data_IF_546818904879
#
_entry.id   IF_546818904879
#
_cell.length_a   1.000
_cell.length_b   1.000
_cell.length_c   1.000
_cell.angle_alpha   90.00
_cell.angle_beta   90.00
_cell.angle_gamma   90.00
#
_symmetry.space_group_name_H-M   'P 1'
#
loop_
_entity.id
_entity.type
_entity.pdbx_description
1 polymer ?
#
# COMPACT_ATOMS: atom_id res chain seq x y z
N UNK A 1 -8.49 7.51 7.47
CA UNK A 1 -7.31 7.46 6.26
C UNK A 1 -8.52 6.38 5.37
N UNK A 2 -8.15 6.59 4.34
CA UNK A 2 -8.77 6.23 3.50
C UNK A 2 -8.88 4.23 3.40
N UNK A 3 -7.01 4.26 3.95
CA UNK A 3 -7.15 2.87 3.89
C UNK A 3 -8.17 1.98 5.17
N UNK A 4 -8.21 2.76 6.28
CA UNK A 4 -9.16 2.65 6.86
C UNK A 4 -10.94 1.99 6.81
N UNK A 5 -11.04 3.25 5.56
CA UNK A 5 -12.21 3.08 4.87
C UNK A 5 -12.46 1.74 4.28
N UNK A 6 -11.59 1.09 3.78
CA UNK A 6 -11.48 -0.14 2.91
C UNK A 6 -11.63 -1.30 3.84
N UNK A 7 -11.39 -0.90 5.04
CA UNK A 7 -11.52 -2.57 5.85
C UNK A 7 -13.49 -2.22 6.08
N UNK A 8 -14.38 -2.87 5.64
CA UNK A 8 -15.60 -3.05 5.49
C UNK A 8 -16.61 -3.56 6.65
N UNK A 9 -15.58 -4.96 6.55
CA UNK A 9 -16.11 -6.47 7.60
C UNK A 9 -15.04 -6.25 8.36
N UNK A 10 -15.41 -6.60 9.48
CA UNK A 10 -14.51 -6.84 11.01
C UNK A 10 -13.47 -8.20 10.64
N UNK A 11 -12.60 -7.65 10.70
CA UNK A 11 -11.51 -9.13 10.59
C UNK A 11 -11.58 -9.34 11.79
N UNK A 12 -11.14 -10.87 12.04
CA UNK A 12 -10.92 -11.26 13.79
C UNK A 12 -9.29 -11.12 13.79
N UNK A 13 -8.18 -11.47 12.81
CA UNK A 13 -7.12 -11.64 12.73
C UNK A 13 -6.07 -10.90 11.98
N UNK A 14 -5.24 -9.23 12.34
CA UNK A 14 -4.96 -8.88 11.42
C UNK A 14 -3.63 -8.61 11.95
N UNK A 15 -2.56 -8.83 10.40
CA UNK A 15 -1.06 -8.32 11.04
C UNK A 15 -0.89 -7.56 10.02
N UNK A 16 -0.20 -6.74 10.80
CA UNK A 16 -0.03 -5.37 9.79
C UNK A 16 2.16 -5.14 9.71
N UNK A 17 2.30 -4.74 8.67
CA UNK A 17 3.69 -4.52 8.77
C UNK A 17 4.14 -2.95 8.40
N UNK A 18 5.00 -2.72 9.20
CA UNK A 18 5.28 -1.20 9.28
C UNK A 18 4.37 -0.55 10.06
N UNK A 19 3.83 -1.38 11.21
CA UNK A 19 2.72 -0.47 12.09
C UNK A 19 3.14 0.86 12.30
N UNK A 20 4.30 1.20 12.76
CA UNK A 20 4.50 2.25 13.05
C UNK A 20 4.31 2.33 14.51
N UNK A 21 3.58 3.51 15.55
CA UNK A 21 3.11 3.16 16.64
C UNK A 21 1.65 2.79 17.10
N UNK A 22 1.25 1.88 15.83
CA UNK A 22 0.08 1.29 15.93
C UNK A 22 -1.12 1.67 16.13
N UNK A 23 -1.19 3.12 15.22
CA UNK A 23 -2.49 4.19 14.96
C UNK A 23 -3.28 3.44 13.91
N UNK A 24 -3.05 2.81 13.14
CA UNK A 24 -4.33 1.93 12.56
C UNK A 24 -4.52 1.10 13.38
N UNK A 25 -3.40 0.06 13.62
CA UNK A 25 -4.43 -0.97 14.31
C UNK A 25 -5.55 -0.48 15.85
N UNK A 26 -4.93 0.43 16.31
CA UNK A 26 -5.61 1.32 17.30
C UNK A 26 -7.19 2.00 17.02
N UNK A 27 -6.86 1.85 15.76
CA UNK A 27 -8.30 2.74 14.78
C UNK A 27 -9.22 1.74 14.86
N UNK A 28 -8.90 0.24 14.24
CA UNK A 28 -9.48 -0.83 13.91
C UNK A 28 -9.96 -1.33 14.98
N UNK A 29 -9.33 -1.23 16.17
CA UNK A 29 -9.81 -1.85 17.22
C UNK A 29 -10.78 -1.26 17.72
N UNK A 30 -11.13 -0.08 17.87
CA UNK A 30 -12.08 0.73 17.77
C UNK A 30 -13.44 0.13 17.32
N UNK A 31 -13.02 0.79 15.78
CA UNK A 31 -14.11 0.48 15.05
C UNK A 31 -14.62 -1.36 15.17
N UNK A 32 -14.17 -2.05 15.48
CA UNK A 32 -14.48 -3.36 15.23
C UNK A 32 -14.22 -4.12 16.83
N UNK A 33 -15.16 -4.85 17.49
CA UNK A 33 -14.95 -5.36 18.72
C UNK A 33 -14.20 -6.90 18.75
N UNK A 34 -13.04 -7.45 19.09
CA UNK A 34 -12.46 -8.72 19.27
C UNK A 34 -11.46 -9.11 18.59
N UNK A 35 -11.05 -7.82 17.83
CA UNK A 35 -9.66 -8.08 16.94
C UNK A 35 -8.37 -8.73 17.71
N UNK A 36 -7.78 -9.64 16.96
CA UNK A 36 -6.70 -9.74 17.51
C UNK A 36 -5.55 -9.44 16.66
N UNK A 37 -4.73 -8.41 16.55
CA UNK A 37 -4.18 -7.40 16.29
C UNK A 37 -2.77 -7.81 16.44
N UNK A 38 -1.38 -8.09 15.50
CA UNK A 38 -0.47 -8.62 15.68
C UNK A 38 0.29 -7.09 14.53
N UNK A 39 1.20 -6.52 14.94
CA UNK A 39 2.22 -5.74 14.47
C UNK A 39 3.75 -5.73 14.27
N UNK A 40 4.23 -5.37 13.27
CA UNK A 40 5.41 -5.71 12.79
C UNK A 40 6.41 -4.14 12.34
N UNK A 41 7.25 -3.68 13.13
CA UNK A 41 7.88 -2.07 13.17
C UNK A 41 9.48 -2.79 13.09
N UNK A 42 10.40 -2.31 12.64
CA UNK A 42 11.90 -2.14 12.92
C UNK A 42 12.36 -0.94 13.57
N UNK A 43 11.50 0.21 13.85
CA UNK A 43 12.24 1.08 15.02
C UNK A 43 11.49 0.37 16.36
N UNK A 44 12.04 0.42 17.06
CA UNK A 44 12.20 0.20 18.38
C UNK A 44 11.04 1.31 18.76
N UNK A 45 11.03 2.18 19.36
CA UNK A 45 10.73 3.64 19.83
C UNK A 45 9.31 3.41 19.08
N UNK A 46 8.90 3.56 17.95
CA UNK A 46 7.30 3.38 17.28
C UNK A 46 7.32 2.00 18.28
N UNK A 47 7.60 1.15 17.60
CA UNK A 47 7.10 -0.49 18.14
C UNK A 47 6.54 -0.21 19.66
N UNK A 48 7.49 0.23 20.91
CA UNK A 48 7.19 0.60 22.25
C UNK A 48 5.86 1.28 22.24
N UNK A 49 5.81 2.45 21.71
CA UNK A 49 3.88 3.12 21.86
C UNK A 49 3.51 2.36 20.94
N UNK A 50 3.27 1.06 20.34
CA UNK A 50 2.86 0.15 19.19
C UNK A 50 2.42 -0.63 20.45
N UNK A 51 2.82 -1.28 21.46
CA UNK A 51 2.80 -2.47 22.59
C UNK A 51 1.33 -1.95 23.45
N UNK A 52 1.50 -0.59 23.59
CA UNK A 52 0.14 0.10 24.49
C UNK A 52 -1.50 0.14 23.72
N UNK A 53 -1.16 -0.69 22.03
CA UNK A 53 -2.47 -0.17 21.27
C UNK A 53 -2.78 -1.52 20.85
N UNK A 54 -1.64 -2.53 20.33
CA UNK A 54 -1.70 -3.81 19.41
C UNK A 54 -1.59 -4.83 20.89
N UNK A 55 -1.74 -6.30 20.51
CA UNK A 55 -1.68 -7.16 21.00
C UNK A 55 -0.93 -8.25 21.18
N UNK A 56 0.20 -7.82 20.10
CA UNK A 56 1.45 -8.11 19.63
C UNK A 56 2.03 -7.34 18.94
N UNK A 57 3.53 -6.96 18.88
CA UNK A 57 4.78 -6.51 18.35
C UNK A 57 5.77 -7.18 18.26
N UNK A 58 6.26 -7.28 16.85
CA UNK A 58 7.68 -7.60 16.76
C UNK A 58 8.22 -6.92 15.94
N UNK A 59 9.04 -6.44 16.97
CA UNK A 59 10.83 -5.53 16.51
C UNK A 59 11.68 -6.33 15.34
N UNK A 60 11.12 -6.24 14.25
CA UNK A 60 11.95 -6.57 13.58
C UNK A 60 12.25 -6.12 11.74
N UNK A 61 12.89 -6.45 10.98
CA UNK A 61 12.54 -5.63 9.88
C UNK A 61 12.25 -6.76 8.66
N UNK A 62 10.61 -7.00 8.03
CA UNK A 62 10.19 -7.64 7.27
C UNK A 62 11.01 -8.38 6.23
N UNK A 63 12.14 -7.59 5.76
CA UNK A 63 12.85 -8.61 5.01
C UNK A 63 14.02 -9.68 5.42
N UNK A 64 14.26 -9.48 6.31
CA UNK A 64 15.25 -10.41 7.44
C UNK A 64 14.35 -11.01 8.88
N UNK A 65 13.20 -10.89 8.94
CA UNK A 65 12.72 -11.87 9.75
C UNK A 65 12.15 -13.38 9.51
N UNK A 66 12.58 -14.40 9.71
CA UNK A 66 11.53 -14.95 10.29
C UNK A 66 10.63 -15.36 10.86
N UNK A 67 9.50 -15.51 10.50
CA UNK A 67 7.91 -14.94 10.93
C UNK A 67 7.44 -15.96 12.11
N UNK A 68 8.08 -17.16 12.04
CA UNK A 68 7.65 -18.50 12.59
C UNK A 68 8.36 -18.56 14.01
N UNK A 69 9.81 -17.93 13.91
CA UNK A 69 10.48 -17.85 15.50
C UNK A 69 9.86 -16.93 15.92
N UNK A 70 8.69 -15.77 15.60
CA UNK A 70 7.66 -15.50 16.55
C UNK A 70 6.33 -16.03 16.90
N UNK A 71 6.20 -16.99 16.45
CA UNK A 71 5.43 -18.08 16.48
C UNK A 71 3.94 -17.78 15.56
N UNK A 72 4.15 -16.82 14.81
CA UNK A 72 2.97 -16.91 13.59
C UNK A 72 2.69 -17.75 12.59
N UNK A 73 1.71 -18.44 12.58
CA UNK A 73 1.31 -19.78 11.78
C UNK A 73 1.01 -19.31 10.47
N UNK A 74 0.84 -20.18 9.54
CA UNK A 74 0.70 -20.14 8.27
C UNK A 74 -1.15 -19.72 8.19
N UNK A 75 -1.87 -19.68 7.54
CA UNK A 75 -3.27 -19.27 7.10
C UNK A 75 -3.91 -18.80 8.29
N UNK A 76 -3.50 -18.04 8.79
CA UNK A 76 -3.70 -17.26 10.78
C UNK A 76 -4.31 -16.36 10.16
N UNK A 77 -4.11 -15.39 9.46
CA UNK A 77 -4.84 -13.71 8.86
C UNK A 77 -5.64 -13.70 8.58
N UNK A 78 -7.01 -13.27 8.63
CA UNK A 78 -7.82 -12.26 7.53
C UNK A 78 -7.43 -11.08 6.86
N UNK A 79 -6.58 -10.58 7.40
CA UNK A 79 -6.52 -9.49 6.99
C UNK A 79 -4.88 -9.35 7.31
N UNK A 80 -3.80 -8.70 5.87
CA UNK A 80 -2.67 -8.35 6.17
C UNK A 80 -2.49 -7.12 5.44
N UNK A 81 -2.02 -6.03 6.50
CA UNK A 81 -2.01 -4.55 5.47
C UNK A 81 -0.66 -3.97 5.67
N UNK A 82 -0.02 -3.44 4.75
CA UNK A 82 0.77 -2.90 4.27
C UNK A 82 0.63 -1.51 3.82
N UNK A 83 0.64 -0.67 4.77
CA UNK A 83 0.16 0.97 4.62
C UNK A 83 1.52 2.03 4.30
N UNK A 84 1.81 1.88 3.26
CA UNK A 84 3.14 2.83 2.52
C UNK A 84 4.57 2.00 3.21
N UNK A 85 4.89 0.92 2.77
CA UNK A 85 5.79 -0.71 3.25
C UNK A 85 6.25 -0.66 2.03
N UNK A 86 5.51 -1.09 0.75
CA UNK A 86 6.18 -1.63 -0.05
C UNK A 86 7.21 -1.01 -1.09
N UNK A 87 6.94 0.30 -1.13
CA UNK A 87 8.07 1.31 -1.77
C UNK A 87 9.17 1.56 -1.13
N UNK A 88 9.55 0.78 0.24
CA UNK A 88 10.66 0.85 1.21
C UNK A 88 11.61 -0.24 1.34
N UNK A 89 10.68 -1.44 0.47
CA UNK A 89 11.54 -2.52 0.72
C UNK A 89 12.50 -3.02 -0.47
N UNK A 90 13.36 -3.68 -0.25
CA UNK A 90 14.30 -3.98 -1.07
C UNK A 90 13.57 -5.08 -2.99
N UNK A 91 13.20 -5.93 -1.68
CA UNK A 91 12.37 -7.07 -2.20
C UNK A 91 10.94 -7.39 -2.08
N UNK A 92 9.96 -6.06 -2.45
CA UNK A 92 8.37 -5.83 -2.12
C UNK A 92 8.00 -7.48 -2.97
N UNK A 93 8.26 -7.91 -3.73
CA UNK A 93 7.98 -9.21 -4.27
C UNK A 93 7.95 -10.41 -3.20
N UNK A 94 9.21 -10.48 -3.22
CA UNK A 94 9.41 -11.80 -2.08
C UNK A 94 8.68 -11.63 -0.63
N UNK A 95 8.23 -10.42 -0.52
CA UNK A 95 7.57 -10.07 0.98
C UNK A 95 5.96 -10.64 0.76
N UNK A 96 5.84 -10.24 -0.28
CA UNK A 96 4.17 -10.53 -0.56
C UNK A 96 3.75 -11.93 -1.11
N UNK A 97 4.86 -12.71 -1.51
CA UNK A 97 4.84 -13.98 -1.98
C UNK A 97 5.28 -14.69 -0.34
N UNK A 98 5.94 -14.40 0.68
CA UNK A 98 6.32 -14.83 1.63
C UNK A 98 4.59 -14.74 2.62
N UNK A 99 4.24 -13.00 2.70
CA UNK A 99 2.94 -13.20 3.17
C UNK A 99 1.87 -13.79 3.06
N UNK A 100 1.69 -14.62 1.50
CA UNK A 100 1.00 -15.24 0.62
C UNK A 100 0.30 -16.45 1.65
N UNK A 101 1.33 -16.84 2.46
CA UNK A 101 1.78 -18.02 3.14
C UNK A 101 0.94 -18.11 4.78
N UNK A 102 0.77 -17.09 5.51
CA UNK A 102 0.00 -16.33 6.36
C UNK A 102 -1.46 -15.87 6.40
N UNK A 103 -2.01 -15.41 4.87
CA UNK A 103 -3.07 -15.10 5.14
C UNK A 103 -3.89 -16.71 4.78
N UNK A 104 -5.11 -16.57 5.51
CA UNK A 104 -6.27 -17.20 4.97
C UNK A 104 -6.59 -17.88 3.37
N UNK A 105 -7.00 -18.51 3.05
CA UNK A 105 -7.58 -18.82 1.75
C UNK A 105 -8.62 -17.43 1.13
N UNK A 106 -9.55 -17.56 2.26
CA UNK A 106 -10.12 -15.68 2.07
C UNK A 106 -9.82 -14.94 2.59
N UNK A 107 -8.16 -14.93 2.82
CA UNK A 107 -8.05 -13.25 3.50
C UNK A 107 -7.11 -12.61 2.42
N UNK A 108 -7.28 -11.43 2.83
CA UNK A 108 -6.78 -10.27 2.08
C UNK A 108 -5.89 -9.11 2.63
N UNK A 109 -5.23 -8.91 1.62
CA UNK A 109 -4.12 -7.89 1.62
C UNK A 109 -4.04 -6.76 1.10
N UNK A 110 -4.60 -5.60 2.11
CA UNK A 110 -4.42 -4.20 1.52
C UNK A 110 -3.50 -3.22 1.95
N UNK A 111 -3.02 -2.50 0.57
CA UNK A 111 -2.07 -1.77 0.71
C UNK A 111 -2.30 -0.50 0.29
N UNK A 112 -1.46 0.91 0.62
CA UNK A 112 -1.16 1.81 0.39
C UNK A 112 0.26 2.01 -1.17
N UNK A 113 0.20 2.19 -1.97
CA UNK A 113 1.30 2.72 -2.35
C UNK A 113 1.48 3.91 -3.64
N UNK A 114 2.87 4.53 -3.73
CA UNK A 114 2.82 5.92 -3.98
C UNK A 114 2.90 5.79 -5.46
N UNK A 115 2.12 6.70 -6.70
CA UNK A 115 2.11 6.49 -8.09
C UNK A 115 3.39 7.48 -8.40
N UNK A 116 4.14 7.10 -8.79
CA UNK A 116 5.16 7.33 -9.88
C UNK A 116 4.86 7.94 -11.05
N UNK A 117 3.69 7.74 -11.59
CA UNK A 117 3.24 8.09 -12.56
C UNK A 117 2.30 9.79 -12.82
N UNK A 118 2.49 10.21 -11.39
CA UNK A 118 1.74 11.25 -11.31
C UNK A 118 2.66 12.67 -12.03
N UNK A 119 1.72 13.52 -12.59
CA UNK A 119 2.02 14.51 -13.64
C UNK A 119 2.78 15.05 -13.14
N UNK A 120 3.07 16.14 -11.80
CA UNK A 120 3.59 16.90 -11.33
C UNK A 120 5.02 16.19 -11.23
N UNK A 121 5.57 15.31 -10.89
CA UNK A 121 6.53 14.15 -11.03
C UNK A 121 6.88 14.06 -11.72
N UNK A 122 6.80 13.87 -13.03
CA UNK A 122 6.39 13.77 -14.70
C UNK A 122 6.90 15.36 -14.86
N UNK A 123 6.50 16.67 -14.62
CA UNK A 123 6.86 17.64 -14.91
C UNK A 123 8.10 17.94 -14.08
N UNK A 124 8.47 17.40 -13.12
CA UNK A 124 9.77 18.16 -12.59
C UNK A 124 10.50 17.58 -13.14
N UNK A 125 10.61 16.27 -13.52
CA UNK A 125 11.67 15.33 -14.02
C UNK A 125 12.04 16.01 -15.18
N UNK A 126 11.14 16.53 -16.10
CA UNK A 126 11.35 17.48 -16.88
C UNK A 126 11.98 18.57 -17.42
N UNK A 127 11.90 19.78 -16.20
CA UNK A 127 12.12 20.44 -15.43
C UNK A 127 14.26 20.17 -14.91
N UNK A 128 14.47 19.05 -14.95
CA UNK A 128 15.48 18.37 -14.16
C UNK A 128 15.28 18.15 -12.80
N UNK A 129 14.65 18.38 -12.10
CA UNK A 129 14.38 18.22 -10.67
C UNK A 129 13.87 16.44 -11.02
N UNK A 130 14.61 15.82 -9.33
CA UNK A 130 14.65 14.66 -9.06
C UNK A 130 14.41 14.92 -7.28
N UNK A 131 14.35 16.14 -6.40
CA UNK A 131 14.49 16.41 -5.21
C UNK A 131 13.54 15.69 -4.12
N UNK A 132 14.70 14.65 -3.64
CA UNK A 132 13.91 13.81 -2.29
C UNK A 132 13.22 14.98 -1.08
N UNK A 133 12.87 14.42 -0.42
CA UNK A 133 11.64 14.73 0.73
C UNK A 133 11.91 14.12 1.64
N UNK A 134 11.31 14.56 2.89
CA UNK A 134 10.78 13.95 4.26
C UNK A 134 9.86 13.03 3.78
N UNK A 135 8.79 13.16 2.97
CA UNK A 135 7.57 12.61 3.09
C UNK A 135 6.99 13.05 1.24
N UNK A 136 6.42 11.89 1.09
CA UNK A 136 5.29 12.03 -0.28
C UNK A 136 6.12 11.20 -1.40
N UNK A 137 5.91 12.12 -3.01
CA UNK A 137 6.08 10.43 -3.48
C UNK A 137 7.25 10.55 -3.97
N UNK A 138 8.66 11.49 -3.39
CA UNK A 138 10.07 10.87 -3.51
C UNK A 138 10.38 11.29 -2.05
N UNK A 139 10.08 10.62 -1.19
CA UNK A 139 10.05 10.04 -0.17
C UNK A 139 11.76 9.88 0.13
N UNK A 140 12.30 9.89 0.73
CA UNK A 140 14.25 9.80 0.48
C UNK A 140 14.36 8.16 0.72
N UNK A 141 13.85 7.78 1.35
CA UNK A 141 13.58 6.22 2.10
C UNK A 141 12.99 5.69 1.69
N UNK A 142 12.05 5.94 -0.39
CA UNK A 142 11.50 4.84 -1.10
C UNK A 142 13.11 4.30 -2.16
N UNK A 143 12.79 3.33 -2.08
CA UNK A 143 13.92 2.47 -2.98
C UNK A 143 13.06 1.43 -3.83
N UNK A 144 11.74 1.70 -4.23
CA UNK A 144 10.84 1.44 -5.23
C UNK A 144 9.82 1.98 -5.22
N UNK A 145 10.14 2.44 -7.25
CA UNK A 145 9.07 3.26 -7.60
C UNK A 145 7.89 2.92 -8.54
N UNK A 146 6.45 3.04 -8.01
CA UNK A 146 5.79 1.94 -8.91
C UNK A 146 4.31 2.96 -9.46
N UNK A 147 4.00 2.51 -10.86
CA UNK A 147 2.85 3.16 -11.24
C UNK A 147 1.97 2.00 -11.41
N UNK A 148 0.52 2.61 -11.79
CA UNK A 148 -0.66 1.19 -11.38
C UNK A 148 -0.28 -0.24 -11.92
N UNK A 149 0.17 0.04 -13.55
CA UNK A 149 0.52 -1.61 -13.94
C UNK A 149 1.57 -2.16 -13.19
N UNK A 150 2.66 -1.84 -12.71
CA UNK A 150 4.11 -2.29 -11.97
C UNK A 150 3.17 -3.06 -10.88
N UNK A 151 1.93 -2.01 -10.08
CA UNK A 151 1.69 -2.83 -8.60
C UNK A 151 0.98 -3.64 -9.29
N UNK A 152 0.34 -3.72 -10.07
CA UNK A 152 -1.01 -4.97 -10.75
C UNK A 152 0.05 -6.21 -10.77
N UNK A 153 1.20 -5.87 -11.85
CA UNK A 153 1.71 -7.02 -12.01
C UNK A 153 2.81 -7.78 -10.40
N UNK A 154 2.80 -6.59 -9.81
CA UNK A 154 3.55 -7.22 -8.40
C UNK A 154 2.80 -8.28 -7.64
N UNK A 155 1.32 -7.92 -7.66
CA UNK A 155 0.48 -8.51 -7.03
C UNK A 155 -0.09 -10.29 -7.42
N UNK A 156 -0.19 -9.67 -8.84
CA UNK A 156 -0.58 -10.80 -10.02
C UNK A 156 0.72 -12.16 -10.09
N UNK A 157 1.97 -11.42 -10.22
CA UNK A 157 3.23 -12.29 -9.85
C UNK A 157 3.45 -12.95 -8.88
N UNK A 158 2.96 -12.22 -7.54
CA UNK A 158 2.94 -13.46 -6.15
C UNK A 158 1.84 -13.93 -5.93
N UNK A 159 0.71 -14.34 -6.71
CA UNK A 159 0.19 -15.08 -6.62
C UNK A 159 -1.11 -14.44 -5.76
N UNK A 160 -1.44 -12.99 -6.02
CA UNK A 160 -2.27 -12.41 -5.51
C UNK A 160 -3.69 -12.45 -6.64
N UNK A 161 -4.94 -12.06 -6.41
CA UNK A 161 -5.68 -11.20 -7.03
C UNK A 161 -6.20 -9.98 -6.73
N UNK A 162 -5.63 -8.67 -7.38
CA UNK A 162 -6.56 -7.35 -7.00
C UNK A 162 -7.91 -7.37 -7.14
N UNK A 163 -8.53 -7.06 -5.96
CA UNK A 163 -10.20 -7.13 -6.11
C UNK A 163 -11.16 -5.44 -5.96
N UNK A 164 -9.95 -4.61 -6.08
CA UNK A 164 -10.02 -3.48 -5.42
C UNK A 164 -9.09 -2.45 -5.99
N UNK A 165 -8.78 -1.60 -6.35
CA UNK A 165 -8.05 -0.67 -6.43
C UNK A 165 -8.88 0.68 -6.38
N UNK A 166 -8.39 1.66 -5.63
CA UNK A 166 -8.91 3.07 -5.76
C UNK A 166 -7.94 3.87 -4.86
N UNK A 167 -7.95 5.49 -5.30
CA UNK A 167 -7.22 6.36 -4.40
C UNK A 167 -7.78 7.88 -4.22
N UNK A 168 -6.69 8.41 -3.20
CA UNK A 168 -7.77 9.30 -2.34
C UNK A 168 -8.78 10.30 -2.22
N UNK A 169 -8.21 10.94 -3.71
CA UNK A 169 -9.24 12.26 -4.09
C UNK A 169 -9.40 11.84 -5.37
N UNK A 170 -10.75 12.05 -6.37
CA UNK A 170 -11.15 11.95 -7.38
C UNK A 170 -10.68 12.86 -8.29
N UNK A 171 -9.69 13.15 -9.72
CA UNK A 171 -9.13 14.27 -10.01
C UNK A 171 -10.42 15.08 -10.50
N UNK A 172 -10.12 16.05 -11.13
CA UNK A 172 -11.53 16.99 -11.44
C UNK A 172 -11.38 17.16 -13.11
N UNK A 173 -11.94 15.86 -13.18
CA UNK A 173 -11.77 15.66 -14.74
C UNK A 173 -13.25 15.52 -15.40
N UNK A 174 -14.52 16.43 -14.77
CA UNK A 174 -15.65 16.91 -15.01
C UNK A 174 -15.47 18.03 -15.90
N UNK A 175 -16.85 17.63 -16.78
CA UNK A 175 -17.24 18.49 -18.12
C UNK A 175 -15.72 18.36 -19.30
N UNK A 176 -15.01 17.25 -19.46
CA UNK A 176 -14.21 17.17 -20.29
C UNK A 176 -15.02 16.39 -21.08
N UNK A 177 -14.60 16.67 -23.07
CA UNK A 177 -15.19 15.58 -23.37
C UNK A 177 -13.84 14.52 -23.89
N UNK A 178 -13.92 12.96 -23.99
CA UNK A 178 -13.44 12.25 -24.18
C UNK A 178 -13.24 12.04 -25.31
N UNK A 179 -12.29 11.32 -25.80
CA UNK A 179 -10.78 11.22 -25.82
C UNK A 179 -10.36 12.96 -25.51
N UNK A 180 -9.46 13.39 -25.26
CA UNK A 180 -8.87 15.03 -24.81
C UNK A 180 -7.25 15.17 -25.40
N UNK A 181 -6.79 16.03 -25.51
CA UNK A 181 -5.87 16.42 -25.70
C UNK A 181 -5.66 17.74 -24.44
N UNK A 182 -4.61 17.32 -23.40
CA UNK A 182 -4.49 17.74 -21.97
C UNK A 182 -3.41 18.21 -22.48
N UNK A 183 -3.27 20.11 -22.42
CA UNK A 183 -1.63 20.79 -22.40
C UNK A 183 -1.56 21.37 -20.53
N UNK A 184 0.11 20.76 -20.37
CA UNK A 184 0.78 20.74 -19.09
C UNK A 184 1.53 21.79 -19.30
N UNK A 185 1.93 22.74 -20.20
CA UNK A 185 2.93 23.68 -20.86
C UNK A 185 4.30 22.99 -21.38
N UNK A 186 4.66 21.92 -20.90
CA UNK A 186 5.91 21.57 -20.94
C UNK A 186 5.65 20.12 -21.90
N UNK A 187 4.58 19.54 -21.73
CA UNK A 187 3.76 18.12 -22.37
C UNK A 187 2.70 18.61 -22.69
N UNK A 188 2.05 18.11 -23.68
CA UNK A 188 1.00 18.13 -24.27
C UNK A 188 0.51 16.83 -24.95
N UNK A 189 -0.75 15.63 -23.85
CA UNK A 189 -0.83 14.51 -24.13
C UNK A 189 -1.97 14.34 -25.12
N UNK A 190 -2.11 14.48 -26.37
CA UNK A 190 -3.81 13.90 -27.29
C UNK A 190 -3.78 12.59 -27.54
N UNK A 191 -4.98 12.92 -27.74
CA UNK A 191 -6.38 11.22 -27.45
C UNK A 191 -6.01 10.83 -26.55
N UNK A 192 -5.85 11.07 -24.87
CA UNK A 192 -5.77 10.45 -23.98
C UNK A 192 -7.55 10.08 -23.41
N UNK A 193 -7.60 8.90 -23.13
CA UNK A 193 -8.58 8.66 -22.18
C UNK A 193 -8.96 9.39 -20.89
N UNK A 194 -9.90 9.47 -20.21
CA UNK A 194 -10.32 9.87 -18.57
C UNK A 194 -9.64 8.99 -17.64
N UNK A 195 -9.50 7.52 -18.15
CA UNK A 195 -8.26 6.29 -17.08
C UNK A 195 -7.11 6.77 -17.15
N UNK A 196 -6.42 6.96 -18.70
CA UNK A 196 -5.00 7.63 -18.52
C UNK A 196 -4.75 9.06 -17.94
N UNK A 197 -5.84 9.69 -18.23
CA UNK A 197 -5.56 11.05 -17.33
C UNK A 197 -6.13 11.11 -15.95
N UNK A 198 -6.69 10.29 -15.53
CA UNK A 198 -7.02 10.11 -14.21
C UNK A 198 -5.79 9.71 -13.41
N UNK A 199 -4.86 8.60 -13.91
CA UNK A 199 -3.61 7.93 -13.18
C UNK A 199 -2.84 8.76 -13.88
N UNK A 200 -2.70 9.90 -14.11
CA UNK A 200 -1.78 11.46 -13.80
C UNK A 200 -1.76 12.16 -12.96
N UNK A 201 -3.18 12.12 -12.21
CA UNK A 201 -3.29 13.00 -11.28
C UNK A 201 -3.52 12.72 -9.87
N UNK A 202 -3.63 10.76 -10.01
CA UNK A 202 -3.59 10.02 -8.71
C UNK A 202 -1.96 9.84 -7.81
N UNK A 203 -2.21 10.32 -6.71
CA UNK A 203 -0.56 10.54 -5.99
C UNK A 203 -0.33 9.12 -5.08
N UNK A 204 -1.76 8.46 -4.89
CA UNK A 204 -1.73 7.06 -3.70
C UNK A 204 -2.75 6.52 -4.63
N UNK A 205 -2.07 4.84 -4.75
CA UNK A 205 -2.92 3.81 -4.76
C UNK A 205 -3.58 3.36 -3.38
N UNK A 206 -5.11 2.69 -3.26
CA UNK A 206 -5.36 1.91 -2.59
C UNK A 206 -5.57 0.47 -3.00
N UNK A 207 -4.98 -0.53 -2.58
CA UNK A 207 -5.15 -2.28 -2.99
C UNK A 207 -6.04 -3.09 -2.29
N UNK A 208 -7.09 -3.47 -2.45
CA UNK A 208 -7.20 -4.89 -2.01
C UNK A 208 -7.23 -5.82 -2.49
N UNK A 209 -6.31 -7.06 -2.29
CA UNK A 209 -5.55 -8.09 -3.00
C UNK A 209 -6.50 -9.35 -2.49
N UNK A 210 -6.59 -10.53 -2.85
CA UNK A 210 -7.04 -12.03 -2.15
C UNK A 210 -5.68 -12.66 -3.02
N UNK A 211 -5.86 -13.74 -2.05
CA UNK A 211 -4.84 -15.18 -2.72
C UNK A 211 -6.19 -15.56 -3.80
N UNK A 212 -4.78 -15.59 -4.90
CA UNK A 212 -5.20 -16.47 -5.86
C UNK A 212 -5.18 -18.16 -5.50
N UNK A 213 -5.91 -18.55 -5.31
CA UNK A 213 -6.41 -20.38 -5.02
C UNK A 213 -6.47 -20.50 -6.90
N UNK A 214 -5.86 -20.49 -7.59
CA UNK A 214 -5.75 -21.45 -8.98
C UNK A 214 -4.79 -22.59 -8.73
#
# INVERSE_FOLDING_TARGET
>A
TELLQMVTEAPQRVFEIGCGSGATGHALKQKFQGIEFVGLEPDANAARIAESRLDKIIVSDIEKVHLEAYGLKKEYFDLIICADVLEHLYDPWKTLFTLRDYLKPDGKVIASIPNTQNINLIINLLNGHWTYEKHGLLDATHVRFFTLNEIEKMFTGTGYKIVRCSFAKQPKLENIRWPATIDFGKIVLKNITREEATRLFVVQYFVIAQKNIS
#
